data_IF_645385213191
#
_entry.id   IF_645385213191
#
_cell.length_a   1.000
_cell.length_b   1.000
_cell.length_c   1.000
_cell.angle_alpha   90.00
_cell.angle_beta   90.00
_cell.angle_gamma   90.00
#
_symmetry.space_group_name_H-M   'P 1'
#
loop_
_entity.id
_entity.type
_entity.pdbx_description
1 polymer ?
#
# COMPACT_ATOMS: atom_id res chain seq x y z
N UNK A 1 -14.76 24.71 11.36
CA UNK A 1 -15.29 24.10 10.14
C UNK A 1 -13.57 22.92 9.47
N UNK A 2 -12.37 24.08 10.20
CA UNK A 2 -10.66 23.22 10.15
C UNK A 2 -10.82 22.18 10.95
N UNK A 3 -11.67 22.09 12.31
CA UNK A 3 -11.68 20.88 13.24
C UNK A 3 -12.19 19.75 12.54
N UNK A 4 -13.17 19.89 12.07
CA UNK A 4 -13.90 18.63 11.48
C UNK A 4 -13.29 18.03 10.19
N UNK A 5 -12.54 18.85 9.49
CA UNK A 5 -11.90 18.44 7.84
C UNK A 5 -10.97 17.32 8.32
N UNK A 6 -10.11 18.04 9.38
CA UNK A 6 -8.80 17.35 10.29
C UNK A 6 -9.45 16.39 10.85
N UNK A 7 -10.17 15.80 11.53
CA UNK A 7 -11.17 15.18 12.15
C UNK A 7 -11.62 13.96 11.34
N UNK A 8 -12.07 14.18 9.91
CA UNK A 8 -12.28 13.39 9.11
C UNK A 8 -11.00 12.64 8.77
N UNK A 9 -10.41 13.35 7.76
CA UNK A 9 -9.18 12.81 7.50
C UNK A 9 -8.46 11.95 8.44
N UNK A 10 -8.51 12.62 9.84
CA UNK A 10 -7.89 11.37 10.85
C UNK A 10 -8.10 9.81 10.97
N UNK A 11 -9.81 9.95 11.18
CA UNK A 11 -10.60 8.88 11.36
C UNK A 11 -10.41 7.40 9.71
N UNK A 12 -10.38 8.30 8.47
CA UNK A 12 -10.20 7.71 7.23
C UNK A 12 -8.34 7.16 7.51
N UNK A 13 -7.22 8.01 7.94
CA UNK A 13 -5.81 7.55 8.19
C UNK A 13 -6.17 5.99 9.52
N UNK A 14 -6.97 6.53 10.44
CA UNK A 14 -6.80 5.53 11.69
C UNK A 14 -7.20 4.29 10.94
N UNK A 15 -8.51 4.14 9.68
CA UNK A 15 -9.52 3.48 9.42
C UNK A 15 -8.82 2.56 8.11
N UNK A 16 -7.69 3.21 7.71
CA UNK A 16 -6.73 2.38 6.89
C UNK A 16 -5.51 1.63 7.13
N UNK A 17 -4.78 2.15 8.79
CA UNK A 17 -4.26 1.43 9.73
C UNK A 17 -5.12 0.53 10.25
N UNK A 18 -6.16 0.50 10.69
CA UNK A 18 -6.74 -0.70 10.98
C UNK A 18 -6.77 -1.80 10.16
N UNK A 19 -6.90 -1.49 8.63
CA UNK A 19 -7.19 -2.77 7.54
C UNK A 19 -5.85 -3.26 7.33
N UNK A 20 -4.94 -2.12 7.03
CA UNK A 20 -3.32 -2.93 7.23
C UNK A 20 -2.80 -3.42 8.26
N UNK A 21 -3.02 -2.85 9.43
CA UNK A 21 -2.64 -3.77 10.62
C UNK A 21 -3.05 -5.11 10.76
N UNK A 22 -4.31 -5.12 10.41
CA UNK A 22 -5.27 -6.45 9.96
C UNK A 22 -4.52 -7.40 8.84
N UNK A 23 -4.07 -6.79 7.25
CA UNK A 23 -3.53 -7.40 6.55
C UNK A 23 -2.25 -7.84 6.88
N UNK A 24 -1.47 -6.69 7.45
CA UNK A 24 0.17 -7.01 7.56
C UNK A 24 0.62 -7.50 9.12
N UNK A 25 0.06 -7.70 10.24
CA UNK A 25 0.22 -7.85 11.01
C UNK A 25 0.05 -9.38 11.42
N UNK A 26 -0.35 -10.01 10.44
CA UNK A 26 -0.28 -12.03 10.62
C UNK A 26 0.67 -12.24 9.59
N UNK A 27 1.46 -11.36 9.24
CA UNK A 27 2.92 -11.58 8.88
C UNK A 27 3.45 -12.49 9.92
N UNK A 28 3.98 -11.42 10.81
CA UNK A 28 4.43 -11.56 12.06
C UNK A 28 3.74 -12.59 12.95
N UNK A 29 2.68 -13.41 12.85
CA UNK A 29 2.41 -14.35 13.57
C UNK A 29 2.08 -15.54 12.75
N UNK A 30 2.81 -15.90 11.82
CA UNK A 30 2.85 -16.91 10.71
C UNK A 30 3.29 -18.01 11.25
N UNK A 31 5.09 -18.32 12.12
CA UNK A 31 4.87 -19.60 13.17
C UNK A 31 3.36 -19.91 13.93
N UNK A 32 2.95 -18.97 14.89
CA UNK A 32 2.46 -19.07 16.08
C UNK A 32 1.09 -19.50 15.78
N UNK A 33 0.94 -19.10 14.08
CA UNK A 33 -0.76 -19.84 13.50
C UNK A 33 -0.59 -21.06 13.08
N UNK A 34 0.98 -21.17 12.30
CA UNK A 34 0.99 -22.97 12.12
C UNK A 34 1.18 -23.99 12.91
N UNK A 35 2.00 -22.94 14.25
CA UNK A 35 1.42 -24.02 15.64
C UNK A 35 -0.05 -24.42 16.06
N UNK A 36 -0.82 -23.03 16.17
CA UNK A 36 -1.85 -23.25 16.81
C UNK A 36 -2.91 -23.70 16.06
N UNK A 37 -2.74 -24.12 14.57
CA UNK A 37 -3.59 -25.02 13.99
C UNK A 37 -3.28 -26.30 13.32
N UNK A 38 -1.75 -26.52 13.28
CA UNK A 38 -1.15 -28.05 13.40
C UNK A 38 -1.00 -28.06 11.93
N UNK A 39 -0.86 -26.71 10.93
CA UNK A 39 -0.47 -27.12 9.51
C UNK A 39 1.22 -26.32 9.43
N UNK A 40 1.30 -26.74 7.97
CA UNK A 40 3.14 -26.72 7.85
C UNK A 40 2.97 -25.13 7.62
N UNK A 41 4.30 -24.74 7.25
CA UNK A 41 4.66 -23.21 7.48
C UNK A 41 4.08 -23.16 5.52
N UNK A 42 4.27 -23.54 4.88
CA UNK A 42 3.93 -23.61 3.15
C UNK A 42 2.28 -23.30 3.39
N UNK A 43 1.39 -23.89 4.06
CA UNK A 43 -0.46 -23.81 4.52
C UNK A 43 -0.53 -22.55 5.05
N UNK A 44 0.33 -21.81 5.93
CA UNK A 44 0.36 -21.13 6.68
C UNK A 44 0.31 -20.12 5.73
N UNK A 45 1.29 -20.00 4.93
CA UNK A 45 1.75 -18.92 3.53
C UNK A 45 0.68 -18.42 2.90
N UNK A 46 -0.80 -19.41 2.59
CA UNK A 46 -2.06 -19.20 1.95
C UNK A 46 -2.94 -17.96 2.74
N UNK A 47 -2.74 -17.83 3.94
CA UNK A 47 -3.33 -16.60 4.68
C UNK A 47 -2.68 -14.78 4.19
N UNK A 48 -1.51 -15.04 3.78
CA UNK A 48 -1.01 -14.10 2.80
C UNK A 48 -1.22 -13.77 1.34
N UNK A 49 -0.84 -14.88 0.90
CA UNK A 49 -1.12 -15.16 -0.46
C UNK A 49 -2.47 -14.97 -0.94
N UNK A 50 -3.40 -15.83 -0.82
CA UNK A 50 -4.75 -15.77 -0.81
C UNK A 50 -5.51 -14.10 -0.43
N UNK A 51 -5.16 -13.73 0.70
CA UNK A 51 -5.30 -11.95 1.13
C UNK A 51 -4.96 -11.26 -0.26
N UNK A 52 -3.98 -11.07 -0.68
CA UNK A 52 -3.07 -10.76 -1.46
C UNK A 52 -3.68 -10.75 -2.99
N UNK A 53 -4.26 -12.00 -3.27
CA UNK A 53 -5.20 -12.38 -5.13
C UNK A 53 -6.34 -11.92 -4.82
N UNK A 54 -6.87 -11.89 -3.16
CA UNK A 54 -8.23 -10.96 -3.64
C UNK A 54 -8.51 -10.10 -3.38
N UNK A 55 -7.29 -9.06 -2.82
CA UNK A 55 -6.95 -7.41 -3.03
C UNK A 55 -7.06 -7.30 -4.52
N UNK A 56 -6.02 -8.24 -5.28
CA UNK A 56 -5.95 -8.04 -6.59
C UNK A 56 -6.68 -8.21 -7.96
N UNK A 57 -7.63 -9.01 -7.14
CA UNK A 57 -8.88 -9.65 -8.25
C UNK A 57 -10.00 -8.77 -7.77
N UNK A 58 -10.32 -8.04 -6.85
CA UNK A 58 -11.27 -7.09 -6.04
C UNK A 58 -11.63 -5.71 -6.54
N UNK A 59 -9.53 -5.12 -6.57
CA UNK A 59 -9.55 -3.86 -6.79
C UNK A 59 -9.90 -3.32 -7.54
N UNK A 60 -10.24 -3.32 -9.07
CA UNK A 60 -10.76 -2.89 -10.43
C UNK A 60 -12.62 -3.23 -10.29
N UNK A 61 -12.64 -3.87 -9.22
CA UNK A 61 -14.51 -4.70 -9.30
C UNK A 61 -15.34 -4.03 -8.33
N UNK A 62 -14.93 -4.29 -6.95
CA UNK A 62 -15.43 -3.78 -6.06
C UNK A 62 -15.43 -2.38 -5.87
N UNK A 63 -14.32 -1.41 -5.98
CA UNK A 63 -14.63 -0.05 -6.11
C UNK A 63 -15.96 0.22 -6.98
N UNK A 64 -15.66 -0.32 -8.13
CA UNK A 64 -16.71 -0.17 -9.18
C UNK A 64 -18.39 0.16 -8.99
N UNK A 65 -18.33 -1.50 -8.19
CA UNK A 65 -19.73 -1.85 -7.77
C UNK A 65 -19.99 -0.88 -6.57
N UNK A 66 -19.14 -0.71 -6.13
CA UNK A 66 -19.88 0.62 -4.72
C UNK A 66 -20.01 1.87 -4.85
N UNK A 67 -19.38 2.17 -6.06
CA UNK A 67 -19.14 3.55 -5.92
C UNK A 67 -20.57 4.16 -5.85
N UNK A 68 -21.70 3.85 -6.45
CA UNK A 68 -23.26 4.42 -6.32
C UNK A 68 -23.86 4.32 -4.97
N UNK A 69 -23.21 3.51 -3.92
CA UNK A 69 -24.32 3.93 -3.05
C UNK A 69 -23.45 4.87 -1.73
N UNK A 70 -24.32 5.30 -0.76
CA UNK A 70 -23.50 6.16 0.31
C UNK A 70 -21.99 5.83 0.58
N UNK A 71 -21.26 6.84 0.82
CA UNK A 71 -19.53 6.26 1.07
C UNK A 71 -19.73 6.23 2.75
N UNK A 72 -20.43 6.68 3.71
CA UNK A 72 -20.19 6.36 4.83
C UNK A 72 -20.98 4.94 5.12
N UNK A 73 -22.24 4.12 4.05
CA UNK A 73 -22.61 3.33 4.48
C UNK A 73 -21.44 2.05 4.12
N UNK A 74 -20.93 2.48 3.44
CA UNK A 74 -19.98 1.47 2.49
C UNK A 74 -18.87 1.02 3.52
N UNK A 75 -18.63 2.45 3.85
CA UNK A 75 -17.25 2.49 4.99
C UNK A 75 -17.40 2.15 6.12
N UNK A 76 -18.68 1.54 6.63
CA UNK A 76 -19.29 0.46 8.14
C UNK A 76 -19.22 -1.06 7.15
N UNK A 77 -19.97 -1.05 5.73
CA UNK A 77 -19.79 -2.21 5.84
C UNK A 77 -18.41 -2.61 5.83
N UNK A 78 -17.61 -2.42 5.03
CA UNK A 78 -16.48 -2.77 5.31
C UNK A 78 -16.01 -3.04 6.14
N UNK A 79 -15.75 -2.43 7.14
CA UNK A 79 -15.24 -2.64 8.70
C UNK A 79 -15.72 -3.23 8.93
N UNK A 80 -17.15 -3.22 9.28
CA UNK A 80 -18.31 -4.41 9.83
C UNK A 80 -17.60 -5.82 9.36
N UNK A 81 -17.24 -5.97 7.93
CA UNK A 81 -17.03 -7.32 7.30
C UNK A 81 -15.53 -7.63 8.36
N UNK A 82 -14.67 -6.64 8.78
CA UNK A 82 -13.15 -6.75 8.81
C UNK A 82 -13.50 -7.51 10.36
N UNK A 83 -14.44 -6.36 11.24
CA UNK A 83 -14.59 -6.86 12.57
C UNK A 83 -15.11 -8.27 12.61
N UNK A 84 -15.87 -8.69 11.89
CA UNK A 84 -16.64 -9.81 12.16
C UNK A 84 -15.43 -11.14 11.81
N UNK A 85 -14.71 -10.71 10.40
CA UNK A 85 -13.38 -11.65 10.01
C UNK A 85 -12.62 -11.78 11.25
N UNK A 86 -11.71 -10.46 11.88
CA UNK A 86 -11.11 -10.97 13.09
C UNK A 86 -11.92 -11.58 13.96
N UNK A 87 -13.21 -11.42 14.61
CA UNK A 87 -13.74 -12.17 15.32
C UNK A 87 -13.91 -13.30 15.48
N UNK A 88 -14.38 -13.84 14.35
CA UNK A 88 -14.30 -15.37 13.62
C UNK A 88 -13.00 -15.70 13.78
N UNK A 89 -11.81 -15.34 13.73
CA UNK A 89 -10.58 -15.23 13.83
C UNK A 89 -10.18 -15.60 15.23
N UNK A 90 -10.62 -15.22 16.39
CA UNK A 90 -10.83 -15.26 17.63
C UNK A 90 -10.87 -16.47 18.22
N UNK A 91 -11.73 -16.81 17.82
CA UNK A 91 -12.78 -18.60 17.99
C UNK A 91 -12.23 -19.62 17.71
N UNK A 92 -12.07 -19.40 16.13
CA UNK A 92 -12.03 -20.79 15.22
C UNK A 92 -10.92 -21.79 15.52
N UNK A 93 -11.07 -22.67 15.54
CA UNK A 93 -9.76 -23.95 16.03
C UNK A 93 -9.40 -24.88 14.21
N UNK A 94 -10.39 -24.35 13.15
CA UNK A 94 -10.24 -24.54 12.21
C UNK A 94 -9.32 -23.83 11.01
N UNK A 95 -8.37 -24.44 10.62
CA UNK A 95 -7.55 -22.93 9.28
C UNK A 95 -8.41 -22.69 8.47
N UNK A 96 -9.24 -23.62 7.66
CA UNK A 96 -10.07 -23.30 6.56
C UNK A 96 -10.88 -22.04 7.05
N UNK A 97 -11.29 -22.08 8.03
CA UNK A 97 -12.58 -20.98 8.91
C UNK A 97 -11.73 -19.79 8.68
N UNK A 98 -10.42 -19.96 9.32
CA UNK A 98 -9.46 -18.43 9.77
C UNK A 98 -9.01 -17.93 8.23
N UNK A 99 -8.72 -18.68 7.31
CA UNK A 99 -8.62 -18.73 6.11
C UNK A 99 -9.76 -18.10 5.37
N UNK A 100 -10.83 -18.15 4.91
CA UNK A 100 -12.27 -17.85 4.64
C UNK A 100 -12.45 -16.47 5.28
N UNK A 101 -12.53 -16.53 7.07
CA UNK A 101 -12.79 -15.09 7.58
C UNK A 101 -11.49 -14.26 7.78
N UNK A 102 -10.47 -14.22 6.95
CA UNK A 102 -9.34 -13.27 6.09
C UNK A 102 -9.43 -13.18 4.47
N UNK A 103 -10.00 -14.25 3.82
CA UNK A 103 -10.13 -13.80 2.65
C UNK A 103 -11.38 -12.73 2.30
N UNK A 104 -12.16 -13.51 3.07
CA UNK A 104 -13.64 -12.35 2.57
C UNK A 104 -13.57 -10.62 3.15
N UNK A 105 -12.89 -9.96 3.97
CA UNK A 105 -12.46 -8.80 4.61
C UNK A 105 -11.42 -8.90 3.05
N UNK A 106 -10.55 -9.29 2.77
CA UNK A 106 -9.64 -9.09 1.91
C UNK A 106 -10.03 -8.55 0.58
N UNK A 107 -11.44 -9.19 0.15
CA UNK A 107 -12.40 -8.69 -1.11
C UNK A 107 -12.92 -7.20 -1.02
N UNK A 108 -13.07 -6.55 -0.09
CA UNK A 108 -13.11 -5.18 0.42
C UNK A 108 -12.21 -4.55 1.05
N UNK A 109 -10.90 -5.15 1.49
CA UNK A 109 -9.92 -4.20 1.11
C UNK A 109 -10.04 -3.11 0.07
N UNK A 110 -9.94 -3.01 -1.03
CA UNK A 110 -9.93 -1.63 -1.83
C UNK A 110 -10.76 -1.09 -1.61
N UNK A 111 -12.00 -1.05 -1.29
CA UNK A 111 -13.25 -0.32 -1.05
C UNK A 111 -12.85 0.59 -0.47
N UNK A 112 -12.41 0.66 1.03
CA UNK A 112 -12.16 1.14 1.86
C UNK A 112 -11.01 1.99 1.84
N UNK A 113 -9.95 1.32 1.21
CA UNK A 113 -8.74 2.26 0.50
C UNK A 113 -8.95 3.33 -0.40
N UNK A 114 -10.05 2.62 -1.17
CA UNK A 114 -9.93 3.61 -2.63
C UNK A 114 -10.97 4.96 -1.73
N UNK A 115 -12.20 4.80 -1.55
CA UNK A 115 -13.03 5.49 -0.60
C UNK A 115 -12.18 6.33 0.58
N UNK A 116 -11.49 5.76 1.43
CA UNK A 116 -10.39 6.63 2.13
C UNK A 116 -9.32 7.88 1.09
N UNK A 117 -8.95 7.44 0.21
CA UNK A 117 -8.40 8.51 -0.54
C UNK A 117 -9.17 9.19 -1.09
N UNK A 118 -10.29 8.96 -1.81
CA UNK A 118 -10.78 9.52 -2.23
C UNK A 118 -12.05 11.12 -1.64
N UNK A 119 -12.66 10.44 -0.22
CA UNK A 119 -12.98 11.29 0.69
C UNK A 119 -11.91 12.11 1.44
N UNK A 120 -10.80 11.92 1.78
CA UNK A 120 -9.58 12.50 1.73
C UNK A 120 -9.61 13.78 0.69
N UNK A 121 -9.26 13.17 -0.08
CA UNK A 121 -8.72 14.44 -1.21
C UNK A 121 -10.06 15.26 -2.01
N UNK A 122 -11.06 14.91 -1.45
CA UNK A 122 -12.56 15.82 -1.58
C UNK A 122 -13.02 16.50 -0.23
N UNK A 123 -12.71 15.98 0.63
CA UNK A 123 -12.43 17.22 1.87
C UNK A 123 -12.10 18.59 2.28
N UNK A 124 -10.47 18.54 1.07
CA UNK A 124 -9.41 19.68 1.12
C UNK A 124 -10.06 20.70 -0.64
N UNK A 125 -9.63 22.12 -0.78
CA UNK A 125 -9.68 22.12 -1.87
C UNK A 125 -8.20 21.32 -2.92
N UNK A 126 -8.85 21.36 -4.05
CA UNK A 126 -8.19 20.20 -5.02
C UNK A 126 -6.39 20.38 -4.99
N UNK A 127 -5.85 22.00 -4.82
CA UNK A 127 -5.06 22.13 -4.82
C UNK A 127 -3.89 21.43 -3.18
N UNK A 128 -5.04 21.28 -2.04
CA UNK A 128 -3.99 20.59 -1.02
C UNK A 128 -4.63 19.13 -1.33
N UNK A 129 -5.39 18.39 -2.07
CA UNK A 129 -5.62 17.05 -2.43
C UNK A 129 -4.54 16.14 -2.10
N UNK A 130 -3.33 16.33 -2.19
CA UNK A 130 -2.08 15.16 -2.35
C UNK A 130 -1.98 15.43 -1.04
N UNK A 131 -1.64 17.07 0.02
CA UNK A 131 -1.41 16.15 1.08
C UNK A 131 -2.34 15.92 2.55
N UNK A 132 -3.82 15.73 1.64
CA UNK A 132 -5.12 14.90 2.91
C UNK A 132 -4.61 13.38 2.29
N UNK A 133 -4.52 12.99 1.06
CA UNK A 133 -4.16 11.74 1.08
C UNK A 133 -2.78 11.41 1.65
N UNK A 134 -1.83 11.88 1.31
CA UNK A 134 -0.46 11.67 2.23
C UNK A 134 -1.03 11.50 3.52
N UNK A 135 -1.92 12.08 4.30
CA UNK A 135 -2.25 11.84 5.77
C UNK A 135 -2.70 10.09 6.01
N UNK A 136 -3.38 9.53 4.84
CA UNK A 136 -4.58 8.74 5.01
C UNK A 136 -2.72 7.40 4.42
N UNK A 137 -2.03 7.99 3.75
CA UNK A 137 -0.57 7.19 3.55
C UNK A 137 -0.01 6.90 4.80
N UNK A 138 0.25 8.02 5.93
CA UNK A 138 0.70 7.49 7.03
C UNK A 138 0.09 6.25 7.70
N UNK A 139 -1.52 6.40 7.74
CA UNK A 139 -2.32 5.04 8.35
C UNK A 139 -1.91 3.54 7.69
N UNK A 140 -1.63 3.45 6.26
CA UNK A 140 -0.96 2.79 5.44
C UNK A 140 0.29 2.37 5.89
N UNK A 141 1.83 3.11 5.56
CA UNK A 141 3.20 3.17 5.95
C UNK A 141 2.91 2.18 7.84
N UNK A 142 2.33 2.85 8.73
CA UNK A 142 2.27 2.54 10.20
C UNK A 142 1.38 1.48 10.73
N UNK A 143 0.66 0.70 9.72
CA UNK A 143 0.03 -0.38 9.25
C UNK A 143 1.10 -1.51 9.39
N UNK A 144 2.12 -1.29 8.70
CA UNK A 144 3.09 -2.23 7.69
C UNK A 144 3.99 -2.27 8.87
N UNK A 145 4.58 -1.09 9.47
CA UNK A 145 5.64 -0.92 10.53
C UNK A 145 5.33 -1.39 11.94
N UNK A 146 4.02 -0.85 12.66
CA UNK A 146 3.71 -1.07 13.54
C UNK A 146 2.93 -2.64 13.89
N UNK A 147 2.12 -2.46 12.98
CA UNK A 147 1.27 -3.66 13.25
C UNK A 147 1.47 -4.77 13.19
N UNK A 148 2.92 -5.02 12.51
CA UNK A 148 3.78 -6.50 12.75
C UNK A 148 4.48 -6.48 13.91
N UNK A 149 5.03 -5.86 14.42
CA UNK A 149 5.83 -5.94 15.79
C UNK A 149 5.10 -6.03 17.18
N UNK A 150 3.69 -4.82 16.99
CA UNK A 150 2.81 -4.82 18.14
C UNK A 150 1.76 -6.22 18.28
N UNK A 151 1.87 -7.00 17.01
CA UNK A 151 0.69 -7.99 16.75
C UNK A 151 2.20 -9.19 17.61
N UNK A 152 3.19 -8.99 17.18
CA UNK A 152 3.93 -10.28 17.43
C UNK A 152 4.61 -9.97 18.85
N UNK A 153 4.11 -9.10 19.06
CA UNK A 153 5.39 -8.54 20.90
C UNK A 153 3.15 -9.47 21.21
N UNK A 154 2.46 -9.24 21.09
CA UNK A 154 1.32 -9.40 21.86
C UNK A 154 1.19 -10.94 22.07
N UNK A 155 1.37 -11.57 20.52
CA UNK A 155 1.58 -12.63 20.54
C UNK A 155 2.58 -13.86 21.34
N UNK A 156 3.58 -13.26 21.55
CA UNK A 156 4.71 -13.66 22.62
C UNK A 156 4.53 -13.59 23.19
N UNK A 157 3.38 -12.26 24.21
CA UNK A 157 3.50 -11.93 25.90
C UNK A 157 2.59 -12.53 26.40
N UNK A 158 1.43 -12.80 25.48
CA UNK A 158 0.16 -13.35 25.49
C UNK A 158 -0.42 -14.42 25.31
N UNK A 159 -0.90 -14.34 23.83
CA UNK A 159 -1.17 -15.17 22.92
C UNK A 159 -1.49 -15.18 21.71
N UNK A 160 -1.48 -15.85 20.73
CA UNK A 160 -2.19 -15.87 19.51
C UNK A 160 -3.48 -15.09 19.59
N UNK A 161 -4.21 -15.77 19.93
CA UNK A 161 -6.03 -15.10 20.53
C UNK A 161 -6.16 -13.61 20.46
N UNK A 162 -4.98 -13.17 21.55
CA UNK A 162 -4.64 -11.36 22.21
C UNK A 162 -4.45 -10.59 21.11
N UNK A 163 -3.50 -11.34 20.27
CA UNK A 163 -3.04 -10.12 18.66
C UNK A 163 -4.79 -10.61 17.69
N UNK A 164 -4.99 -11.00 17.78
CA UNK A 164 -6.48 -11.30 16.94
C UNK A 164 -7.49 -10.43 17.25
N UNK A 165 -7.71 -10.36 19.09
CA UNK A 165 -8.78 -9.64 19.83
C UNK A 165 -8.27 -8.13 19.56
N UNK A 166 -6.73 -7.93 19.24
CA UNK A 166 -5.90 -6.74 18.72
C UNK A 166 -6.51 -6.09 17.44
N UNK A 167 -6.46 -7.12 16.74
CA UNK A 167 -6.94 -6.53 15.45
C UNK A 167 -8.32 -6.33 15.01
N UNK A 168 -9.14 -7.52 15.97
CA UNK A 168 -10.91 -6.86 16.43
C UNK A 168 -10.91 -5.58 16.87
N UNK A 169 -10.39 -4.83 18.40
CA UNK A 169 -10.32 -4.10 18.60
C UNK A 169 -10.01 -2.78 18.17
N UNK A 170 -9.06 -2.43 17.46
CA UNK A 170 -8.54 -1.52 16.28
C UNK A 170 -9.97 -1.11 15.14
N UNK A 171 -10.44 -2.15 14.55
CA UNK A 171 -11.13 -2.12 13.21
C UNK A 171 -12.96 -1.55 14.26
N UNK A 172 -13.05 -2.15 15.60
CA UNK A 172 -13.95 -1.97 16.36
C UNK A 172 -14.02 -0.31 16.70
N UNK A 173 -13.00 0.09 16.76
CA UNK A 173 -12.47 1.44 17.59
C UNK A 173 -12.60 2.11 16.19
N UNK A 174 -12.54 1.97 14.97
CA UNK A 174 -12.53 2.53 13.81
C UNK A 174 -14.07 2.68 13.36
N UNK A 175 -14.98 1.52 13.31
CA UNK A 175 -16.41 1.51 13.15
C UNK A 175 -17.23 2.41 13.90
N UNK A 176 -17.35 2.43 15.54
CA UNK A 176 -18.01 3.36 16.09
C UNK A 176 -17.65 4.64 15.43
N UNK A 177 -16.08 5.00 15.39
CA UNK A 177 -15.14 6.62 14.74
C UNK A 177 -16.39 6.81 13.99
N UNK A 178 -16.23 6.00 13.19
CA UNK A 178 -16.72 6.29 11.69
C UNK A 178 -18.17 6.92 11.17
N UNK A 179 -19.00 5.65 12.50
CA UNK A 179 -20.63 5.42 13.11
C UNK A 179 -21.08 7.17 13.62
N UNK A 180 -19.92 7.79 14.23
CA UNK A 180 -20.34 8.75 15.29
C UNK A 180 -19.56 10.09 14.55
N UNK A 181 -18.77 10.32 13.80
CA UNK A 181 -18.11 11.36 13.21
C UNK A 181 -18.05 11.42 12.08
N UNK A 182 -18.03 10.43 11.21
CA UNK A 182 -18.04 10.53 9.47
C UNK A 182 -19.57 10.90 9.17
N UNK A 183 -19.54 12.43 8.47
CA UNK A 183 -20.63 12.43 8.40
C UNK A 183 -21.20 11.97 6.90
N UNK A 184 -22.91 11.45 6.57
CA UNK A 184 -23.74 11.15 5.91
C UNK A 184 -23.01 12.05 4.41
N UNK A 185 -22.82 10.65 3.34
CA UNK A 185 -22.03 11.28 2.32
C UNK A 185 -22.79 10.43 0.92
N UNK A 186 -23.96 11.18 0.58
CA UNK A 186 -24.78 10.55 -0.45
C UNK A 186 -24.09 10.75 -2.00
N UNK A 187 -24.04 9.60 -2.63
CA UNK A 187 -23.08 10.30 -3.83
C UNK A 187 -25.00 11.00 -5.23
N UNK A 188 -24.27 12.23 -5.50
CA UNK A 188 -25.12 12.58 -6.02
C UNK A 188 -25.70 12.39 -7.58
N UNK A 189 -24.37 12.34 -8.05
CA UNK A 189 -24.82 11.41 -9.34
C UNK A 189 -23.94 10.25 -9.41
N UNK A 190 -24.47 9.51 -9.77
CA UNK A 190 -23.95 8.05 -10.22
C UNK A 190 -23.00 7.97 -11.23
N UNK A 191 -21.83 8.27 -11.38
CA UNK A 191 -21.09 7.40 -12.81
C UNK A 191 -21.87 6.20 -13.05
N UNK A 192 -22.43 6.06 -14.45
CA UNK A 192 -22.31 4.92 -15.36
C UNK A 192 -21.27 3.80 -15.40
N UNK A 193 -21.24 2.56 -14.80
CA UNK A 193 -20.32 1.40 -15.36
C UNK A 193 -19.62 1.91 -16.75
N UNK A 194 -20.40 1.78 -17.92
CA UNK A 194 -19.58 2.15 -18.96
C UNK A 194 -18.87 3.34 -18.84
N UNK A 195 -19.21 4.81 -18.00
CA UNK A 195 -18.42 5.75 -17.86
C UNK A 195 -17.37 5.73 -17.46
N UNK A 196 -17.28 4.96 -16.19
CA UNK A 196 -15.96 4.47 -14.94
C UNK A 196 -15.21 3.80 -16.31
N UNK A 197 -15.98 2.88 -16.72
CA UNK A 197 -14.64 2.24 -17.37
C UNK A 197 -14.00 2.49 -18.62
N UNK A 198 -14.59 3.62 -19.11
CA UNK A 198 -14.24 4.60 -20.14
C UNK A 198 -12.91 4.94 -19.84
N UNK A 199 -12.63 5.46 -18.82
CA UNK A 199 -11.18 5.74 -18.41
C UNK A 199 -10.31 4.97 -18.95
N UNK A 200 -10.15 3.30 -19.35
CA UNK A 200 -9.40 2.43 -19.76
C UNK A 200 -9.63 2.43 -21.51
N UNK A 201 -10.10 3.44 -22.00
CA UNK A 201 -9.83 4.07 -23.52
C UNK A 201 -8.70 4.57 -24.05
N UNK A 202 -8.39 5.30 -23.01
CA UNK A 202 -7.26 6.28 -23.00
C UNK A 202 -5.95 6.22 -22.43
N UNK A 203 -5.04 6.03 -23.45
CA UNK A 203 -3.53 5.30 -23.73
C UNK A 203 -2.97 5.99 -22.33
N UNK A 204 -3.56 7.25 -21.59
CA UNK A 204 -2.81 8.28 -20.48
C UNK A 204 -2.64 7.22 -19.33
N UNK A 205 -3.81 6.45 -19.45
CA UNK A 205 -4.25 5.35 -17.96
C UNK A 205 -3.21 4.12 -18.10
N UNK A 206 -2.94 3.78 -19.20
CA UNK A 206 -2.56 2.62 -19.52
C UNK A 206 -0.76 2.91 -19.09
N UNK A 207 -0.34 3.96 -19.36
CA UNK A 207 0.42 4.23 -19.43
C UNK A 207 0.76 4.55 -17.91
N UNK A 208 -0.04 5.11 -16.75
CA UNK A 208 -0.07 4.97 -15.65
C UNK A 208 -0.33 4.14 -15.06
N UNK A 209 -1.07 2.65 -15.35
CA UNK A 209 -0.73 1.68 -15.04
C UNK A 209 0.58 0.91 -14.49
N UNK A 210 1.18 1.14 -16.00
CA UNK A 210 2.31 0.30 -16.48
C UNK A 210 3.44 0.89 -15.54
N UNK A 211 3.76 2.65 -15.69
CA UNK A 211 4.40 3.37 -14.63
C UNK A 211 4.47 2.77 -13.29
N UNK A 212 3.02 2.35 -13.17
CA UNK A 212 2.65 2.12 -11.42
C UNK A 212 3.21 0.71 -11.00
N UNK A 213 3.16 -0.28 -11.91
CA UNK A 213 3.48 -1.23 -11.52
C UNK A 213 5.18 -1.64 -11.74
N UNK A 214 5.41 -0.90 -12.60
CA UNK A 214 7.08 -0.75 -12.64
C UNK A 214 7.82 0.28 -11.67
N UNK A 215 7.27 1.01 -10.89
CA UNK A 215 7.99 1.63 -10.25
C UNK A 215 7.13 0.90 -8.26
N UNK A 216 6.48 0.20 -8.01
CA UNK A 216 6.37 -0.79 -7.31
C UNK A 216 6.98 -2.05 -7.64
N UNK A 217 7.23 -2.79 -8.64
CA UNK A 217 8.31 -3.29 -9.01
C UNK A 217 10.08 -2.97 -8.70
N UNK A 218 10.10 -1.83 -8.69
CA UNK A 218 11.33 -1.35 -8.31
C UNK A 218 11.62 -0.73 -6.61
N UNK A 219 10.76 -0.86 -6.37
CA UNK A 219 10.61 -0.26 -4.76
C UNK A 219 10.31 -1.85 -3.98
N UNK A 220 9.41 -2.68 -4.45
CA UNK A 220 9.45 -3.99 -3.44
C UNK A 220 9.83 -4.93 -3.99
N UNK A 221 10.62 -4.69 -5.47
CA UNK A 221 11.56 -6.18 -6.10
C UNK A 221 12.59 -6.13 -4.79
N UNK A 222 13.72 -5.44 -4.53
CA UNK A 222 14.38 -5.14 -3.89
C UNK A 222 13.87 -4.91 -1.91
N UNK A 223 12.78 -4.66 -1.74
CA UNK A 223 12.44 -4.73 0.00
C UNK A 223 12.06 -5.94 0.40
N UNK A 224 11.71 -6.94 -0.29
CA UNK A 224 10.97 -8.33 -0.36
C UNK A 224 11.80 -8.96 0.01
N UNK A 225 13.40 -8.44 -0.14
CA UNK A 225 14.82 -9.37 -0.40
C UNK A 225 15.44 -8.51 0.97
N UNK A 226 14.89 -7.74 1.34
CA UNK A 226 16.16 -6.89 1.78
C UNK A 226 16.23 -7.55 3.40
N UNK A 227 16.11 -7.88 4.23
CA UNK A 227 16.09 -8.60 5.49
C UNK A 227 17.37 -9.06 4.64
N UNK A 228 16.94 -10.41 3.65
CA UNK A 228 18.09 -11.25 3.36
C UNK A 228 19.23 -10.74 2.77
N UNK A 229 18.72 -9.40 2.27
CA UNK A 229 20.33 -8.60 1.69
C UNK A 229 21.15 -8.16 2.90
N UNK A 230 20.38 -7.79 4.23
CA UNK A 230 21.52 -7.51 5.14
C UNK A 230 22.18 -8.16 5.87
N UNK A 231 21.28 -9.61 5.82
CA UNK A 231 21.89 -10.61 6.79
C UNK A 231 23.14 -11.18 5.96
N UNK A 232 23.04 -11.63 4.56
CA UNK A 232 23.80 -12.15 3.92
C UNK A 232 24.77 -10.82 2.72
N UNK A 233 24.64 -10.04 2.66
CA UNK A 233 25.32 -9.14 1.94
C UNK A 233 26.23 -8.14 2.87
N UNK A 234 25.35 -7.45 4.17
CA UNK A 234 26.05 -6.51 4.65
C UNK A 234 26.88 -7.26 6.28
N UNK A 235 26.32 -8.48 6.70
CA UNK A 235 26.66 -9.44 7.64
C UNK A 235 25.89 -8.89 8.75
N UNK A 236 24.91 -8.31 8.86
CA UNK A 236 24.16 -8.36 9.88
C UNK A 236 23.41 -8.96 10.80
N UNK A 237 23.36 -9.18 12.26
CA UNK A 237 22.76 -9.63 13.26
C UNK A 237 21.35 -9.33 13.17
N UNK A 238 20.55 -10.31 13.39
CA UNK A 238 18.63 -11.02 13.07
C UNK A 238 18.63 -9.01 14.23
N UNK A 239 18.74 -8.68 15.23
CA UNK A 239 18.41 -7.30 15.89
C UNK A 239 18.54 -6.54 15.28
N UNK A 240 19.96 -5.96 14.67
CA UNK A 240 20.09 -4.95 13.97
C UNK A 240 19.24 -5.07 12.41
N UNK A 241 18.66 -6.49 11.88
CA UNK A 241 18.00 -6.34 10.83
C UNK A 241 16.68 -5.94 11.37
N UNK A 242 15.90 -6.46 12.49
CA UNK A 242 14.72 -5.78 12.94
C UNK A 242 14.63 -4.43 13.23
N UNK A 243 16.09 -3.44 13.50
CA UNK A 243 16.04 -2.02 13.63
C UNK A 243 16.02 -1.53 12.33
N UNK A 244 17.03 -1.97 11.32
CA UNK A 244 17.03 -1.10 10.05
C UNK A 244 15.46 -1.62 8.83
N UNK A 245 14.71 -2.68 9.21
CA UNK A 245 13.42 -2.27 9.09
C UNK A 245 12.58 -1.39 9.99
N UNK A 246 12.53 -1.40 11.26
CA UNK A 246 12.00 -0.39 11.66
C UNK A 246 12.39 0.87 11.35
N UNK A 247 13.94 1.63 11.17
CA UNK A 247 14.23 2.77 10.38
C UNK A 247 12.96 2.47 9.08
N UNK A 248 13.33 1.84 8.21
CA UNK A 248 12.78 1.76 6.79
C UNK A 248 11.32 2.52 7.14
N UNK A 249 10.58 1.41 8.14
CA UNK A 249 8.87 2.20 8.37
C UNK A 249 8.93 3.32 8.66
N UNK A 250 9.73 3.30 9.01
CA UNK A 250 9.38 4.67 10.33
C UNK A 250 10.08 6.05 9.30
N UNK A 251 11.33 6.37 8.09
CA UNK A 251 11.59 7.12 7.02
C UNK A 251 10.55 7.36 5.79
N UNK A 252 9.73 5.91 6.05
CA UNK A 252 8.52 5.84 5.01
C UNK A 252 7.29 7.07 5.42
N UNK A 253 7.02 6.90 6.68
CA UNK A 253 5.98 8.20 7.08
C UNK A 253 6.58 9.57 6.89
N UNK A 254 7.59 9.51 7.27
CA UNK A 254 8.95 11.03 6.65
C UNK A 254 8.51 11.24 5.35
N UNK A 255 8.37 9.77 4.41
CA UNK A 255 8.03 10.02 3.00
C UNK A 255 7.01 10.69 2.54
N UNK A 256 5.95 9.73 3.17
CA UNK A 256 4.18 10.90 3.29
C UNK A 256 4.34 12.11 3.64
N UNK A 257 4.66 12.62 4.27
CA UNK A 257 4.66 14.02 4.57
C UNK A 257 5.29 15.13 3.66
N UNK A 258 6.58 14.22 3.32
CA UNK A 258 7.36 15.01 2.35
C UNK A 258 6.28 14.97 0.47
N UNK A 259 6.11 13.54 0.32
CA UNK A 259 5.22 13.57 -0.74
C UNK A 259 4.45 14.65 -1.02
N UNK A 260 3.00 14.61 0.53
CA UNK A 260 2.07 15.83 -0.02
C UNK A 260 2.33 17.59 -0.01
N UNK A 261 3.81 17.45 0.34
CA UNK A 261 4.49 19.02 -0.20
C UNK A 261 4.97 19.06 -1.52
N UNK A 262 5.32 18.21 -1.57
CA UNK A 262 6.63 18.18 -3.36
C UNK A 262 5.12 18.29 -4.28
N UNK A 263 4.11 17.11 -4.18
CA UNK A 263 3.11 16.83 -5.02
C UNK A 263 2.34 18.07 -5.49
N UNK A 264 2.17 18.69 -4.29
CA UNK A 264 1.54 20.19 -4.64
C UNK A 264 2.21 21.03 -5.10
N UNK A 265 3.48 21.35 -4.66
CA UNK A 265 4.50 22.28 -5.16
C UNK A 265 5.01 22.36 -6.90
N UNK A 266 5.15 20.98 -7.01
CA UNK A 266 6.21 20.13 -8.08
C UNK A 266 5.56 18.88 -8.87
N UNK A 267 4.66 18.18 -8.77
CA UNK A 267 4.72 17.32 -8.80
C UNK A 267 5.43 16.10 -10.56
N UNK A 268 4.87 17.32 -11.54
CA UNK A 268 5.52 16.47 -12.62
C UNK A 268 6.90 16.44 -12.77
N UNK A 269 7.86 17.19 -11.90
CA UNK A 269 9.49 17.85 -11.31
C UNK A 269 9.48 16.25 -10.83
N UNK A 270 8.41 16.14 -9.57
CA UNK A 270 9.41 15.15 -8.58
C UNK A 270 9.13 13.66 -9.53
N UNK A 271 7.65 13.60 -10.05
CA UNK A 271 7.43 12.42 -11.03
C UNK A 271 8.71 12.04 -12.06
N UNK A 272 9.60 13.16 -12.67
CA UNK A 272 10.45 12.58 -13.55
C UNK A 272 11.53 12.84 -12.95
N UNK A 273 12.05 13.30 -11.90
CA UNK A 273 13.40 13.18 -11.26
C UNK A 273 13.40 11.62 -9.94
N UNK A 274 12.57 11.30 -9.78
CA UNK A 274 12.19 10.09 -8.42
C UNK A 274 13.03 9.10 -9.23
N UNK A 275 12.74 8.50 -10.15
CA UNK A 275 13.81 6.91 -10.65
C UNK A 275 14.94 7.21 -11.19
N UNK A 276 15.46 8.49 -11.26
CA UNK A 276 17.02 8.85 -11.19
C UNK A 276 17.34 8.83 -9.57
N UNK A 277 16.56 9.38 -8.45
CA UNK A 277 16.78 9.71 -6.94
C UNK A 277 17.27 8.30 -6.73
N UNK A 278 15.88 7.35 -6.83
CA UNK A 278 15.86 5.86 -5.94
C UNK A 278 16.84 5.13 -6.91
N UNK A 279 17.01 5.30 -8.00
CA UNK A 279 18.44 4.83 -8.91
C UNK A 279 19.52 5.14 -8.41
N UNK A 280 20.17 5.97 -8.22
CA UNK A 280 21.37 6.68 -7.31
C UNK A 280 21.41 5.75 -6.17
N UNK A 281 20.27 5.73 -5.01
CA UNK A 281 20.44 4.96 -3.68
C UNK A 281 20.40 3.74 -4.25
N UNK A 282 20.29 3.20 -5.06
CA UNK A 282 20.21 1.33 -5.60
C UNK A 282 21.68 1.11 -6.03
N UNK A 283 22.14 2.26 -7.04
CA UNK A 283 23.15 2.16 -7.33
C UNK A 283 24.70 2.02 -5.93
N UNK A 284 24.32 3.24 -5.24
CA UNK A 284 25.46 3.33 -4.34
C UNK A 284 24.97 2.13 -3.06
N UNK A 285 23.84 1.47 -3.12
CA UNK A 285 23.79 0.42 -2.06
C UNK A 285 24.60 -0.65 -2.89
N UNK A 286 24.79 -1.03 -4.49
CA UNK A 286 25.56 -2.08 -4.52
C UNK A 286 27.00 -2.12 -4.20
N UNK A 287 27.58 -0.73 -4.76
CA UNK A 287 28.60 -0.54 -4.33
C UNK A 287 29.07 -0.90 -2.86
N UNK A 288 28.59 -0.13 -2.06
CA UNK A 288 28.12 0.22 -0.50
C UNK A 288 27.81 -1.14 0.36
N UNK A 289 26.67 -1.88 0.07
CA UNK A 289 25.83 -2.81 0.78
C UNK A 289 26.78 -3.90 1.82
N UNK A 290 27.82 -4.17 1.77
CA UNK A 290 28.86 -4.65 2.61
C UNK A 290 29.19 -3.75 3.73
N UNK A 291 28.99 -2.42 3.62
CA UNK A 291 29.36 -1.85 5.08
C UNK A 291 28.08 -1.15 5.63
N UNK A 292 28.11 -1.52 7.08
CA UNK A 292 27.12 -1.45 7.95
C UNK A 292 26.35 0.08 7.95
N UNK A 293 27.43 0.84 8.14
CA UNK A 293 27.46 2.25 8.44
C UNK A 293 26.30 2.99 7.24
N UNK A 294 26.90 2.65 5.32
CA UNK A 294 25.92 3.22 5.16
C UNK A 294 24.70 2.65 4.55
N UNK A 295 24.49 1.34 4.97
CA UNK A 295 23.10 0.50 4.38
C UNK A 295 22.43 1.36 5.66
N UNK A 296 22.53 1.75 6.76
CA UNK A 296 21.77 2.03 7.61
C UNK A 296 21.45 3.33 7.36
N UNK A 297 22.16 4.46 6.81
CA UNK A 297 21.97 5.70 6.12
C UNK A 297 21.12 5.14 5.05
N UNK A 298 21.37 4.47 3.87
CA UNK A 298 21.22 4.35 2.64
C UNK A 298 19.08 3.63 3.22
N UNK A 299 18.96 2.87 4.07
CA UNK A 299 18.10 2.57 5.02
C UNK A 299 16.92 3.59 4.74
N UNK A 300 17.41 4.50 5.51
CA UNK A 300 16.46 5.98 5.84
C UNK A 300 16.08 6.44 4.73
N UNK A 301 16.88 7.11 3.59
CA UNK A 301 16.68 7.96 2.55
C UNK A 301 15.64 7.38 1.81
N UNK A 302 16.39 5.51 1.61
CA UNK A 302 15.53 4.44 0.65
C UNK A 302 13.57 4.75 1.59
N UNK A 303 13.77 4.62 2.94
CA UNK A 303 12.44 4.28 3.51
C UNK A 303 11.43 5.63 3.10
N UNK A 304 12.24 7.00 3.38
CA UNK A 304 11.68 8.27 2.74
C UNK A 304 11.33 8.23 1.25
N UNK A 305 12.15 7.70 0.33
CA UNK A 305 11.70 7.08 -0.87
C UNK A 305 10.25 6.08 -1.18
N UNK A 306 10.70 5.58 -0.58
CA UNK A 306 9.26 4.67 -0.44
C UNK A 306 8.10 5.32 -0.22
N UNK A 307 8.24 6.11 0.97
CA UNK A 307 6.88 6.78 1.62
C UNK A 307 6.02 7.40 0.27
N UNK A 308 7.53 8.11 -0.26
CA UNK A 308 6.98 9.12 -1.31
C UNK A 308 6.38 8.64 -2.59
N UNK A 309 7.22 7.51 -3.27
CA UNK A 309 7.15 6.86 -4.22
C UNK A 309 5.60 6.27 -4.04
N UNK A 310 4.66 5.70 -3.05
CA UNK A 310 3.56 5.21 -2.51
C UNK A 310 2.57 6.28 -3.32
N UNK A 311 2.42 7.53 -2.47
CA UNK A 311 1.79 8.46 -2.98
C UNK A 311 1.82 9.34 -4.31
N UNK A 312 3.19 9.16 -4.84
CA UNK A 312 3.50 9.70 -6.23
C UNK A 312 2.56 8.62 -7.27
N UNK A 313 2.68 7.61 -6.84
CA UNK A 313 2.26 6.35 -8.17
C UNK A 313 0.47 6.75 -7.66
N UNK A 314 -0.29 6.59 -6.41
CA UNK A 314 -1.66 7.12 -6.59
C UNK A 314 -1.71 8.54 -7.42
N UNK A 315 -1.06 9.63 -7.19
CA UNK A 315 -0.98 10.43 -7.81
C UNK A 315 -1.09 10.66 -9.25
N UNK A 316 -0.33 9.79 -10.14
CA UNK A 316 -0.32 9.57 -11.27
C UNK A 316 -1.69 8.46 -11.84
N UNK A 317 -2.09 7.74 -11.10
CA UNK A 317 -3.35 7.11 -11.09
C UNK A 317 -4.28 7.94 -11.36
N UNK A 318 -4.35 9.12 -9.83
CA UNK A 318 -5.81 9.74 -10.03
C UNK A 318 -5.71 10.83 -10.82
N UNK A 319 -4.87 11.06 -11.60
CA UNK A 319 -4.14 12.56 -12.36
C UNK A 319 -4.62 11.98 -13.91
N UNK A 320 -4.55 11.05 -14.39
CA UNK A 320 -4.91 10.43 -15.88
C UNK A 320 -6.74 10.10 -15.48
N UNK A 321 -6.64 9.87 -14.55
CA UNK A 321 -8.41 9.61 -14.46
C UNK A 321 -9.34 10.31 -13.68
N UNK A 322 -9.27 11.70 -13.28
CA UNK A 322 -9.74 12.39 -12.64
C UNK A 322 -12.08 12.08 -12.37
N UNK A 323 -12.18 11.52 -13.68
CA UNK A 323 -13.57 11.79 -13.87
C UNK A 323 -14.20 10.34 -13.29
N UNK A 324 -13.31 9.23 -12.82
CA UNK A 324 -13.56 8.52 -11.93
C UNK A 324 -12.54 8.06 -10.77
N UNK A 325 -12.57 8.55 -9.60
CA UNK A 325 -11.80 8.78 -8.60
C UNK A 325 -11.38 7.69 -7.73
N UNK A 326 -12.60 6.86 -7.85
CA UNK A 326 -12.48 5.24 -6.75
C UNK A 326 -12.63 4.20 -7.92
N UNK A 327 -12.87 4.32 -8.79
CA UNK A 327 -12.40 3.06 -9.94
C UNK A 327 -10.71 3.70 -10.10
N UNK A 328 -10.35 4.89 -10.35
CA UNK A 328 -8.69 5.21 -9.87
C UNK A 328 -8.34 4.63 -8.76
N UNK A 329 -8.87 4.94 -8.21
CA UNK A 329 -7.58 4.34 -6.82
C UNK A 329 -7.48 2.93 -6.60
N UNK A 330 -8.68 1.78 -7.50
CA UNK A 330 -9.12 1.01 -7.67
C UNK A 330 -7.99 0.22 -8.38
N UNK A 331 -7.82 0.63 -10.13
CA UNK A 331 -6.36 0.77 -10.22
C UNK A 331 -5.25 0.26 -10.05
N UNK A 332 -4.97 1.88 -9.15
CA UNK A 332 -3.87 2.20 -8.65
C UNK A 332 -3.33 0.59 -7.66
N UNK A 333 -4.32 0.16 -6.47
CA UNK A 333 -4.13 -0.32 -5.72
C UNK A 333 -3.78 -1.87 -6.46
N UNK A 334 -4.66 -2.51 -7.37
CA UNK A 334 -4.34 -3.51 -8.59
C UNK A 334 -2.89 -3.74 -8.88
N UNK A 335 -2.96 -1.98 -9.54
CA UNK A 335 -1.12 -1.71 -10.00
C UNK A 335 -0.46 -2.03 -9.20
N UNK A 336 -0.56 -1.50 -8.14
CA UNK A 336 0.54 -1.70 -6.68
C UNK A 336 0.86 -2.86 -6.52
N UNK A 337 -0.31 -3.88 -5.99
CA UNK A 337 -0.15 -4.83 -6.19
C UNK A 337 0.60 -6.30 -7.31
N UNK A 338 0.15 -5.56 -8.17
CA UNK A 338 0.36 -6.68 -9.35
C UNK A 338 2.51 -6.17 -9.90
N UNK A 339 2.76 -4.74 -9.03
CA UNK A 339 4.43 -4.42 -9.44
C UNK A 339 4.96 -4.99 -8.31
N UNK A 340 4.05 -5.37 -6.80
CA UNK A 340 4.87 -5.82 -6.19
C UNK A 340 5.18 -7.58 -6.33
N UNK A 341 4.46 -8.31 -6.45
CA UNK A 341 3.93 -9.41 -7.18
C UNK A 341 5.26 -10.00 -8.26
N UNK A 342 5.43 -8.72 -9.61
CA UNK A 342 6.26 -8.88 -10.64
C UNK A 342 7.66 -8.95 -10.30
N UNK A 343 7.92 -7.71 -8.65
CA UNK A 343 9.23 -7.16 -8.64
C UNK A 343 10.03 -8.33 -7.77
N UNK A 344 8.93 -8.61 -6.63
CA UNK A 344 9.62 -10.07 -5.97
C UNK A 344 9.43 -11.47 -7.09
N UNK A 345 8.70 -11.54 -7.98
CA UNK A 345 9.36 -12.54 -8.26
C UNK A 345 10.77 -12.55 -9.50
N UNK A 346 10.54 -11.25 -10.07
CA UNK A 346 11.97 -11.33 -11.23
C UNK A 346 13.36 -10.97 -9.83
N UNK A 347 12.83 -10.32 -8.92
CA UNK A 347 13.93 -10.21 -8.14
C UNK A 347 14.39 -11.36 -7.43
N UNK A 348 13.70 -12.79 -7.11
CA UNK A 348 14.14 -14.06 -7.16
C UNK A 348 14.69 -14.49 -8.06
N UNK A 349 14.42 -14.41 -8.95
CA UNK A 349 15.45 -14.99 -9.70
C UNK A 349 16.46 -14.37 -10.13
N UNK A 350 16.86 -12.83 -9.82
CA UNK A 350 18.19 -12.60 -9.79
C UNK A 350 19.25 -13.14 -8.47
N UNK A 351 18.64 -13.06 -7.71
CA UNK A 351 19.14 -14.03 -6.68
C UNK A 351 19.35 -15.15 -6.81
N UNK A 352 18.58 -15.78 -7.09
CA UNK A 352 18.84 -17.57 -8.01
C UNK A 352 19.98 -17.29 -8.75
N UNK A 353 19.81 -17.00 -9.14
CA UNK A 353 21.18 -16.90 -10.90
C UNK A 353 22.28 -16.52 -10.45
N UNK A 354 22.89 -15.45 -9.55
CA UNK A 354 23.40 -14.24 -9.50
C UNK A 354 23.97 -13.95 -7.53
N UNK A 355 23.09 -14.11 -7.36
CA UNK A 355 23.22 -13.71 -5.95
C UNK A 355 22.42 -12.69 -5.12
N UNK A 356 22.35 -12.83 -3.78
CA UNK A 356 21.15 -11.89 -2.77
C UNK A 356 21.84 -10.35 -3.49
N UNK A 357 23.28 -9.69 -3.97
CA UNK A 357 23.56 -8.84 -4.08
C UNK A 357 23.04 -8.13 -5.48
N UNK A 358 22.55 -8.92 -6.61
CA UNK A 358 22.00 -8.63 -7.94
C UNK A 358 20.62 -8.90 -7.56
N UNK A 359 19.82 -8.41 -7.05
CA UNK A 359 18.34 -8.46 -6.48
C UNK A 359 18.51 -6.72 -6.49
N UNK A 360 19.32 -5.72 -6.42
CA UNK A 360 19.33 -4.53 -6.73
C UNK A 360 19.02 -4.05 -8.53
N UNK A 361 19.09 -4.94 -9.37
CA UNK A 361 18.78 -5.00 -10.56
C UNK A 361 17.63 -5.14 -11.08
N UNK A 362 16.85 -5.59 -10.61
CA UNK A 362 15.05 -5.71 -10.81
C UNK A 362 14.87 -4.28 -10.25
N UNK A 363 15.21 -3.31 -9.06
CA UNK A 363 14.85 -2.39 -9.16
C UNK A 363 15.36 -1.43 -10.09
N UNK A 364 16.45 -1.42 -10.64
CA UNK A 364 17.29 -0.91 -11.81
C UNK A 364 16.52 -0.90 -12.80
N UNK A 365 16.12 -1.82 -13.13
CA UNK A 365 15.84 -1.71 -14.72
C UNK A 365 14.22 -1.74 -14.68
N UNK A 366 13.53 -1.65 -13.52
CA UNK A 366 12.35 -1.16 -13.15
C UNK A 366 12.36 0.26 -13.05
N UNK A 367 13.53 0.97 -12.78
CA UNK A 367 12.80 2.28 -12.92
C UNK A 367 13.49 2.84 -14.16
N UNK A 368 14.26 2.17 -14.94
CA UNK A 368 14.25 2.98 -16.36
C UNK A 368 13.72 2.68 -17.38
N UNK A 369 12.87 1.46 -17.23
CA UNK A 369 11.50 1.19 -17.94
C UNK A 369 10.41 2.32 -17.37
N UNK A 370 10.06 2.61 -15.99
CA UNK A 370 9.33 3.24 -15.48
C UNK A 370 9.48 4.38 -15.93
N UNK A 371 10.73 4.93 -16.04
CA UNK A 371 11.45 6.42 -16.65
C UNK A 371 10.75 6.66 -18.02
N UNK A 372 10.96 5.66 -19.02
CA UNK A 372 10.07 6.07 -20.17
C UNK A 372 9.03 5.72 -20.16
N UNK A 373 7.97 4.84 -19.80
CA UNK A 373 6.67 5.47 -19.67
C UNK A 373 5.77 6.45 -18.93
N UNK A 374 6.98 7.13 -17.87
CA UNK A 374 6.79 8.26 -17.06
C UNK A 374 6.73 9.33 -18.39
N UNK A 375 7.74 9.23 -19.38
CA UNK A 375 7.73 10.26 -20.17
C UNK A 375 6.81 10.01 -21.60
N UNK A 376 6.73 9.08 -21.79
CA UNK A 376 5.27 8.63 -22.93
C UNK A 376 4.12 9.23 -22.35
N UNK A 377 3.98 9.04 -21.20
CA UNK A 377 2.79 9.40 -20.40
C UNK A 377 2.74 11.22 -20.97
N UNK A 378 3.42 11.88 -19.86
CA UNK A 378 4.02 13.13 -20.00
C UNK A 378 3.64 13.67 -21.61
N UNK A 379 4.13 12.85 -22.19
CA UNK A 379 3.93 13.77 -23.65
C UNK A 379 2.52 13.22 -24.29
N UNK A 380 1.95 12.08 -23.87
CA UNK A 380 0.43 12.40 -24.53
C UNK A 380 -0.22 12.92 -23.66
N UNK A 381 0.00 13.83 -22.48
CA UNK A 381 -0.96 14.50 -21.95
C UNK A 381 -0.94 16.25 -22.40
N UNK A 382 -0.11 16.54 -22.96
CA UNK A 382 0.49 17.38 -23.54
C UNK A 382 0.01 17.56 -24.83
N UNK A 383 -0.03 16.11 -25.62
CA UNK A 383 -0.95 16.06 -27.08
C UNK A 383 -2.18 16.16 -26.70
N UNK A 384 -3.00 15.85 -25.48
CA UNK A 384 -4.20 15.48 -25.53
C UNK A 384 -4.69 17.41 -25.19
N UNK A 385 -3.77 18.11 -24.42
CA UNK A 385 -4.33 19.12 -24.45
C UNK A 385 -4.39 20.02 -25.41
N UNK A 386 -2.87 20.10 -25.94
CA UNK A 386 -3.04 20.95 -27.43
C UNK A 386 -4.21 20.58 -28.51
N UNK A 387 -4.78 19.31 -28.78
CA UNK A 387 -6.13 19.27 -29.85
C UNK A 387 -7.02 19.35 -28.64
N UNK A 388 -7.33 20.06 -27.66
CA UNK A 388 -8.79 20.32 -26.78
C UNK A 388 -8.62 22.24 -26.93
N UNK A 389 -7.72 22.85 -27.39
CA UNK A 389 -7.71 23.82 -27.69
C UNK A 389 -8.06 24.25 -29.08
#
# INVERSE_FOLDING_TARGET
MVNQKNLLVFILTIGVFGILNTEMGVIGLLPSIAEHFHVSASTVGWLVSSFALAVAVSGPIFPLLFSGINRKKVMLLVLGVFVLGNVVSIFTTNFTIALVARVVPALFHPVYCSLAFTVAAASVSQEEAPKAVSKVFIGVSAGMVIGVPIASLIAGAASLQMSMVFFAAVNIMVFIATLLFVPSMPVEERLSYGAQLSVLKKPATWLSIVTVILMNSAIFGVYSYFAEYLKTVTNMSSNTISLMLFIYGGANIIGNVVAGKLLINSAIKSVVSFPFVLGAVYIIMFFTGQLSVPMAIITLIWGILAGFGGNMNQYLMTSSTPEAPDFANGLFLTSANLGVTFGATVGGFFIAEMGTQYVIFVGLLSLVLSFVAILLRNYMFTLTRSLSR
#
